data_IF_096424428812
#
_entry.id   IF_096424428812
#
_cell.length_a   1.000
_cell.length_b   1.000
_cell.length_c   1.000
_cell.angle_alpha   90.00
_cell.angle_beta   90.00
_cell.angle_gamma   90.00
#
_symmetry.space_group_name_H-M   'P 1'
#
loop_
_entity.id
_entity.type
_entity.pdbx_description
1 polymer ?
#
# COMPACT_ATOMS: atom_id res chain seq x y z
N UNK A 1 -2.76 3.65 9.11
CA UNK A 1 -3.82 4.84 8.89
C UNK A 1 -4.94 3.42 8.66
N UNK A 2 -6.53 3.70 9.47
CA UNK A 2 -7.20 3.51 9.38
C UNK A 2 -7.79 2.70 8.14
N UNK A 3 -7.64 1.86 7.56
CA UNK A 3 -7.81 1.25 6.09
C UNK A 3 -9.39 0.93 5.99
N UNK A 4 -10.14 0.69 7.09
CA UNK A 4 -11.63 -0.49 7.90
C UNK A 4 -12.64 0.41 6.97
N UNK A 5 -13.69 -0.31 7.04
CA UNK A 5 -14.97 -0.20 6.41
C UNK A 5 -16.06 -1.17 7.01
N UNK A 6 -15.73 -2.10 8.08
CA UNK A 6 -16.85 -2.93 8.63
C UNK A 6 -16.18 -3.35 9.88
N UNK A 7 -14.81 -3.60 10.33
CA UNK A 7 -14.52 -4.00 11.67
C UNK A 7 -13.99 -2.78 12.46
N UNK A 8 -12.75 -1.68 12.07
CA UNK A 8 -12.46 -0.60 12.50
C UNK A 8 -11.46 -1.17 12.98
N UNK A 9 -10.61 -1.95 13.13
CA UNK A 9 -9.57 -2.82 13.72
C UNK A 9 -8.26 -2.73 12.36
N UNK A 10 -8.80 -2.59 11.48
CA UNK A 10 -7.68 -2.72 10.42
C UNK A 10 -7.06 -1.89 10.09
N UNK A 11 -5.46 -1.88 10.26
CA UNK A 11 -4.57 -0.80 10.42
C UNK A 11 -3.61 -1.05 9.14
N UNK A 12 -3.57 -0.51 7.90
CA UNK A 12 -2.04 0.02 6.56
C UNK A 12 -1.22 0.01 7.15
N UNK A 13 -0.12 0.22 6.90
CA UNK A 13 1.25 0.71 7.25
C UNK A 13 1.80 0.94 6.00
N UNK A 14 2.93 1.83 5.60
CA UNK A 14 3.48 1.62 4.69
C UNK A 14 4.79 2.56 5.43
N UNK A 15 6.32 2.20 5.33
CA UNK A 15 7.22 2.94 6.03
C UNK A 15 8.40 3.34 4.10
N UNK A 16 8.32 4.68 4.32
CA UNK A 16 9.36 5.25 3.44
C UNK A 16 10.83 5.24 3.90
N UNK A 17 11.67 4.89 3.13
CA UNK A 17 12.99 4.67 4.30
C UNK A 17 14.24 4.85 2.93
N UNK A 18 15.34 5.84 2.70
CA UNK A 18 16.17 6.31 1.64
C UNK A 18 17.65 5.49 2.35
N UNK A 19 18.28 4.93 1.51
CA UNK A 19 20.02 4.27 1.73
C UNK A 19 20.71 5.52 0.46
N UNK A 20 21.27 6.08 1.30
CA UNK A 20 22.21 7.07 0.25
C UNK A 20 23.18 6.09 -0.28
N UNK A 21 24.14 5.13 0.47
CA UNK A 21 24.93 3.77 0.39
C UNK A 21 24.33 3.55 -1.26
N UNK A 22 23.41 3.12 -1.51
CA UNK A 22 22.57 2.01 -2.68
C UNK A 22 22.15 3.15 -3.40
N UNK A 23 21.80 4.40 -3.10
CA UNK A 23 20.66 5.58 -3.60
C UNK A 23 19.98 5.21 -4.19
N UNK A 24 19.09 4.67 -3.30
CA UNK A 24 17.75 4.30 -3.00
C UNK A 24 16.72 4.77 -2.64
N UNK A 25 15.32 4.77 -2.90
CA UNK A 25 14.76 5.25 -2.00
C UNK A 25 13.43 3.55 -2.07
N UNK A 26 13.19 3.13 -0.76
CA UNK A 26 12.55 2.01 -0.58
C UNK A 26 10.98 2.10 0.02
N UNK A 27 10.06 1.58 -0.33
CA UNK A 27 8.90 1.62 0.19
C UNK A 27 8.17 0.73 0.70
N UNK A 28 8.10 0.17 2.22
CA UNK A 28 7.51 -1.07 2.60
C UNK A 28 6.27 -1.40 3.56
N UNK A 29 5.36 -1.64 2.70
CA UNK A 29 3.89 -1.39 2.87
C UNK A 29 3.25 -3.09 3.86
N UNK A 30 2.68 -3.22 4.83
CA UNK A 30 2.56 -3.55 5.90
C UNK A 30 1.06 -3.92 5.94
N UNK A 31 0.40 -4.76 5.33
CA UNK A 31 -1.03 -5.44 5.36
C UNK A 31 -2.16 -6.15 6.28
N UNK A 32 -1.18 -6.25 6.79
CA UNK A 32 -2.00 -7.02 8.29
C UNK A 32 -1.06 -6.86 9.71
N UNK A 33 -2.24 -6.25 10.82
CA UNK A 33 -1.84 -6.15 11.94
C UNK A 33 -2.47 -7.42 12.95
N UNK A 34 -3.63 -8.15 12.22
CA UNK A 34 -4.25 -9.16 12.68
C UNK A 34 -5.13 -10.24 12.21
N UNK A 35 -5.14 -11.46 12.39
CA UNK A 35 -5.95 -12.80 11.76
C UNK A 35 -7.51 -11.97 11.35
N UNK A 36 -7.97 -11.12 11.63
CA UNK A 36 -9.29 -10.48 11.73
C UNK A 36 -9.37 -9.69 9.98
N UNK A 37 -8.16 -9.08 9.79
CA UNK A 37 -8.02 -8.28 8.56
C UNK A 37 -7.53 -9.84 7.42
N UNK A 38 -7.24 -11.16 7.62
CA UNK A 38 -7.40 -11.72 6.58
C UNK A 38 -8.75 -12.60 6.76
N UNK A 39 -9.63 -12.01 7.77
CA UNK A 39 -11.29 -12.96 6.86
C UNK A 39 -11.86 -11.73 6.13
N UNK A 40 -11.30 -10.32 6.58
CA UNK A 40 -11.83 -9.21 5.40
C UNK A 40 -11.54 -9.59 4.44
N UNK A 41 -10.17 -9.90 4.05
CA UNK A 41 -9.86 -10.14 2.84
C UNK A 41 -10.61 -11.38 1.93
N UNK A 42 -10.65 -12.40 2.88
CA UNK A 42 -11.47 -13.47 2.26
C UNK A 42 -13.09 -13.64 2.05
N UNK A 43 -13.36 -12.38 3.02
CA UNK A 43 -14.80 -11.87 2.62
C UNK A 43 -14.94 -11.01 1.45
N UNK A 44 -14.01 -10.39 1.21
CA UNK A 44 -13.13 -9.75 -0.45
C UNK A 44 -13.12 -10.39 -1.72
N UNK A 45 -13.36 -11.60 -1.79
CA UNK A 45 -12.90 -12.84 -2.63
C UNK A 45 -14.43 -12.22 -3.13
N UNK A 46 -15.81 -12.75 -2.11
CA UNK A 46 -16.89 -12.93 -2.16
C UNK A 46 -17.96 -11.66 -2.65
N UNK A 47 -17.17 -11.00 -1.99
CA UNK A 47 -17.46 -8.90 -2.71
C UNK A 47 -17.41 -8.76 -3.95
N UNK A 48 -15.80 -9.24 -4.68
CA UNK A 48 -15.59 -8.76 -6.22
C UNK A 48 -14.48 -8.20 -6.13
N UNK A 49 -14.54 -7.78 -7.55
CA UNK A 49 -13.29 -7.17 -7.90
C UNK A 49 -13.70 -5.77 -8.54
N UNK A 50 -12.97 -4.52 -8.73
CA UNK A 50 -13.11 -3.31 -9.01
C UNK A 50 -12.20 -2.99 -9.98
N UNK A 51 -12.13 -2.63 -10.68
CA UNK A 51 -11.43 -1.74 -11.76
C UNK A 51 -10.24 -0.99 -11.18
N UNK A 52 -8.64 -1.04 -11.25
CA UNK A 52 -8.10 -0.16 -11.28
C UNK A 52 -7.09 0.77 -12.06
N UNK A 53 -7.93 1.95 -11.55
CA UNK A 53 -7.55 3.08 -12.84
C UNK A 53 -6.52 4.11 -11.87
N UNK A 54 -6.22 4.43 -13.17
CA UNK A 54 -6.14 4.52 -14.22
C UNK A 54 -5.41 3.97 -15.30
N UNK A 55 -5.01 2.55 -14.43
CA UNK A 55 -3.72 1.46 -15.75
C UNK A 55 -5.00 0.70 -16.13
N UNK A 56 -5.80 0.70 -15.51
CA UNK A 56 -6.37 -0.68 -16.10
C UNK A 56 -6.52 -1.88 -15.08
N UNK A 57 -7.01 -3.05 -15.47
CA UNK A 57 -7.09 -3.98 -14.90
C UNK A 57 -8.17 -4.30 -13.75
N UNK A 58 -8.34 -5.48 -12.99
CA UNK A 58 -9.25 -6.12 -12.17
C UNK A 58 -8.79 -6.12 -10.63
N UNK A 59 -9.05 -5.82 -9.80
CA UNK A 59 -8.23 -5.77 -8.40
C UNK A 59 -9.64 -6.02 -7.19
N UNK A 60 -9.08 -7.56 -6.34
CA UNK A 60 -9.69 -7.45 -5.39
C UNK A 60 -10.33 -5.77 -4.32
N UNK A 61 -11.55 -5.87 -4.43
CA UNK A 61 -11.80 -4.39 -3.42
C UNK A 61 -11.33 -4.09 -2.30
N UNK A 62 -10.96 -4.75 -1.28
CA UNK A 62 -10.45 -4.70 -0.28
C UNK A 62 -8.42 -4.00 -0.86
N UNK A 63 -8.23 -4.39 -1.66
CA UNK A 63 -6.64 -4.20 -2.10
C UNK A 63 -6.52 -2.74 -2.70
N UNK A 64 -8.15 -2.34 -3.36
CA UNK A 64 -8.01 -1.17 -4.23
C UNK A 64 -8.18 0.08 -3.17
N UNK A 65 -9.15 -0.40 -1.65
CA UNK A 65 -9.18 0.51 -1.18
C UNK A 65 -8.23 0.87 -0.15
N UNK A 66 -7.35 -0.58 0.31
CA UNK A 66 -6.43 0.09 1.37
C UNK A 66 -4.80 0.75 0.37
N UNK A 67 -5.08 0.42 -0.48
CA UNK A 67 -4.44 1.02 -1.69
C UNK A 67 -4.46 2.34 -1.72
N UNK A 68 -5.77 2.71 -2.41
CA UNK A 68 -5.94 4.11 -2.32
C UNK A 68 -6.19 5.15 -0.76
N UNK A 69 -6.13 4.77 0.07
CA UNK A 69 -6.23 5.29 1.88
C UNK A 69 -4.49 5.70 1.84
N UNK A 70 -3.68 4.87 1.49
CA UNK A 70 -2.56 4.75 1.49
C UNK A 70 -1.63 5.79 0.50
N UNK A 71 -2.10 5.44 -0.54
CA UNK A 71 -1.29 5.88 -1.85
C UNK A 71 -1.04 7.50 -1.69
N UNK A 72 -2.35 8.22 -1.54
CA UNK A 72 -1.89 10.00 -1.12
C UNK A 72 -0.85 10.41 -0.22
N UNK A 73 -0.63 9.21 0.47
CA UNK A 73 0.84 9.78 1.36
C UNK A 73 1.99 9.70 0.95
N UNK A 74 1.91 8.23 0.73
CA UNK A 74 3.08 7.73 -0.02
C UNK A 74 3.95 8.29 -1.19
N UNK A 75 2.97 8.74 -2.02
CA UNK A 75 2.90 9.61 -3.21
C UNK A 75 3.71 10.94 -2.60
N UNK A 76 3.00 11.87 -2.18
CA UNK A 76 3.11 13.15 -1.38
C UNK A 76 5.07 12.70 -1.07
N UNK A 77 5.50 11.64 -0.05
CA UNK A 77 6.81 11.87 0.49
C UNK A 77 7.62 11.22 -0.75
N UNK A 78 7.38 10.48 -1.41
CA UNK A 78 7.83 10.19 -2.50
C UNK A 78 8.71 10.91 -3.55
N UNK A 79 7.74 12.18 -3.76
CA UNK A 79 7.58 13.02 -4.73
C UNK A 79 8.84 13.99 -4.38
N UNK A 80 8.47 14.12 -2.70
CA UNK A 80 9.55 15.24 -2.12
C UNK A 80 11.45 14.42 -2.60
N UNK A 81 11.31 13.13 -1.99
CA UNK A 81 12.28 12.01 -1.95
C UNK A 81 12.96 12.24 -3.31
N UNK A 82 12.52 12.06 -4.51
CA UNK A 82 12.80 12.25 -5.82
C UNK A 82 13.20 13.66 -6.23
N UNK A 83 12.39 14.36 -5.46
CA UNK A 83 13.05 15.94 -5.86
C UNK A 83 14.74 16.17 -5.42
N UNK A 84 14.89 15.53 -3.96
CA UNK A 84 15.80 15.51 -3.23
C UNK A 84 17.07 14.36 -3.75
N UNK A 85 16.51 13.93 -4.20
CA UNK A 85 17.26 11.84 -4.59
C UNK A 85 17.09 11.77 -6.21
N UNK A 86 17.41 12.97 -7.54
CA UNK A 86 16.41 12.66 -8.93
C UNK A 86 16.73 11.28 -9.37
N UNK A 87 18.15 10.74 -8.86
CA UNK A 87 18.41 9.46 -9.74
C UNK A 87 18.43 8.34 -9.13
N UNK A 88 18.19 8.08 -7.74
CA UNK A 88 17.74 7.26 -6.80
C UNK A 88 16.49 5.79 -7.73
N UNK A 89 17.05 4.94 -7.29
CA UNK A 89 16.14 3.70 -8.00
C UNK A 89 14.99 3.64 -6.45
N UNK A 90 13.55 3.55 -6.94
CA UNK A 90 12.59 2.76 -6.32
C UNK A 90 12.36 1.75 -5.70
N UNK A 91 12.79 1.04 -4.64
CA UNK A 91 12.22 -0.07 -4.36
C UNK A 91 11.02 -0.15 -3.75
N UNK A 92 10.38 -1.20 -4.53
CA UNK A 92 8.73 -1.59 -3.87
C UNK A 92 8.69 -2.52 -2.75
N UNK A 93 8.55 -2.95 -1.57
CA UNK A 93 8.13 -4.19 -0.94
C UNK A 93 7.51 -4.53 -0.05
N UNK A 94 7.30 -5.49 0.32
CA UNK A 94 6.11 -5.85 1.42
C UNK A 94 5.94 -7.29 1.73
N UNK A 95 5.11 -7.50 2.71
CA UNK A 95 4.83 -8.98 3.00
C UNK A 95 3.70 -9.45 3.49
N UNK A 96 3.21 -11.06 2.63
CA UNK A 96 1.78 -11.16 2.76
C UNK A 96 1.01 -10.39 1.96
N UNK A 97 -0.04 -9.43 2.75
CA UNK A 97 -0.77 -8.41 2.30
C UNK A 97 -0.41 -7.02 1.69
N UNK A 98 1.04 -6.73 2.30
CA UNK A 98 1.50 -5.79 1.64
C UNK A 98 1.98 -5.77 0.42
#
# INVERSE_FOLDING_TARGET
>A
MDCDWIFQFDFCSAVIAKSLADNRIIIAFEGTSSPAQLTEQFVSYFIGQENFEPTGGKVLVYNKKTHDVIYVLVKTLLQELLTAMPTAEVMVTGHSLG
#
